data_IF_477481403511
#
_entry.id   IF_477481403511
#
_cell.length_a   1.000
_cell.length_b   1.000
_cell.length_c   1.000
_cell.angle_alpha   90.00
_cell.angle_beta   90.00
_cell.angle_gamma   90.00
#
_symmetry.space_group_name_H-M   'P 1'
#
loop_
_entity.id
_entity.type
_entity.pdbx_description
1 polymer ?
#
# COMPACT_ATOMS: atom_id res chain seq x y z
N UNK A 1 -0.04 -6.04 5.37
CA UNK A 1 -0.15 -6.83 4.91
C UNK A 1 -0.18 -7.83 5.90
N UNK A 2 0.79 -8.78 6.53
CA UNK A 2 0.62 -9.72 7.02
C UNK A 2 0.65 -9.18 8.50
N UNK A 3 1.79 -8.11 8.78
CA UNK A 3 1.55 -7.83 10.13
C UNK A 3 0.99 -6.48 10.19
N UNK A 4 -0.54 -5.87 9.09
CA UNK A 4 -1.48 -5.37 9.44
C UNK A 4 -2.34 -5.25 11.41
N UNK A 5 -2.65 -6.53 11.32
CA UNK A 5 -3.26 -5.96 13.09
C UNK A 5 -1.83 -5.69 13.84
N UNK A 6 -1.01 -6.04 14.28
CA UNK A 6 0.36 -5.53 14.98
C UNK A 6 0.54 -4.01 14.43
N UNK A 7 -0.12 -2.99 13.25
CA UNK A 7 0.54 -1.79 13.10
C UNK A 7 -1.10 -1.13 13.25
N UNK A 8 -2.22 -1.84 13.15
CA UNK A 8 -3.67 -1.24 13.51
C UNK A 8 -4.16 -1.85 14.43
N UNK A 9 -4.52 -1.46 15.95
CA UNK A 9 -5.37 -1.88 16.81
C UNK A 9 -6.21 -2.69 16.71
N UNK A 10 -7.17 -2.28 15.92
CA UNK A 10 -8.61 -2.59 16.04
C UNK A 10 -8.65 -3.76 14.57
N UNK A 11 -7.56 -3.88 14.31
CA UNK A 11 -7.61 -5.26 12.98
C UNK A 11 -7.18 -6.08 13.82
N UNK A 12 -8.25 -7.62 13.38
CA UNK A 12 -7.95 -9.08 13.95
C UNK A 12 -7.01 -9.65 13.17
N UNK A 13 -5.70 -10.53 13.27
CA UNK A 13 -5.79 -11.57 11.97
C UNK A 13 -6.35 -12.42 11.44
N UNK A 14 -5.86 -12.18 9.77
CA UNK A 14 -6.78 -12.37 8.91
C UNK A 14 -6.32 -13.73 8.33
N UNK A 15 -6.52 -14.86 7.75
CA UNK A 15 -6.07 -15.83 6.99
C UNK A 15 -5.88 -15.20 5.71
N UNK A 16 -4.27 -14.54 5.26
CA UNK A 16 -4.63 -13.90 3.72
C UNK A 16 -4.44 -15.37 2.63
N UNK A 17 -5.00 -15.96 1.61
CA UNK A 17 -5.41 -16.53 1.06
C UNK A 17 -4.02 -15.86 -0.80
N UNK A 18 -3.82 -14.95 -0.71
CA UNK A 18 -2.81 -14.08 -2.01
C UNK A 18 -2.91 -13.02 -1.81
N UNK A 19 -2.08 -12.28 -2.10
CA UNK A 19 -1.55 -10.66 -2.12
C UNK A 19 -0.56 -10.64 -3.44
N UNK A 20 -0.97 -9.24 -3.98
CA UNK A 20 -0.02 -9.04 -4.88
C UNK A 20 0.34 -7.59 -5.02
N UNK A 21 0.94 -6.68 -5.39
CA UNK A 21 1.46 -5.25 -5.57
C UNK A 21 2.01 -5.05 -6.87
N UNK A 22 1.06 -4.46 -7.68
CA UNK A 22 1.29 -4.31 -9.50
C UNK A 22 1.40 -2.77 -9.51
N UNK A 23 2.64 -2.71 -10.07
CA UNK A 23 2.78 -0.78 -10.37
C UNK A 23 2.66 -0.69 -11.97
N UNK A 24 2.61 0.62 -11.85
CA UNK A 24 2.16 1.15 -13.34
C UNK A 24 3.15 2.45 -13.30
N UNK A 25 3.71 2.83 -14.02
CA UNK A 25 4.26 4.12 -14.34
C UNK A 25 3.42 5.03 -15.51
N UNK A 26 3.04 6.35 -14.82
CA UNK A 26 2.78 7.64 -15.47
C UNK A 26 3.70 8.95 -15.66
N UNK A 27 2.92 9.60 -16.20
CA UNK A 27 3.31 10.91 -16.62
C UNK A 27 3.91 11.42 -14.88
N UNK A 28 5.40 11.22 -14.67
CA UNK A 28 5.95 11.59 -13.32
C UNK A 28 5.14 11.28 -11.87
N UNK A 29 4.23 9.94 -12.18
CA UNK A 29 4.09 9.67 -11.18
C UNK A 29 4.43 7.88 -11.28
N UNK A 30 3.96 7.20 -9.97
CA UNK A 30 4.32 6.11 -10.16
C UNK A 30 2.52 5.28 -9.29
N UNK A 31 1.95 4.51 -9.66
CA UNK A 31 1.00 3.82 -9.10
C UNK A 31 1.04 3.06 -8.86
N UNK A 32 0.83 2.42 -7.24
CA UNK A 32 0.57 0.89 -7.19
C UNK A 32 -0.63 0.79 -6.59
N UNK A 33 -1.04 -0.44 -7.17
CA UNK A 33 -2.44 -1.69 -6.66
C UNK A 33 -1.83 -2.46 -5.47
N UNK A 34 -2.75 -2.97 -4.60
CA UNK A 34 -2.55 -3.74 -3.94
C UNK A 34 -3.98 -4.69 -3.62
N UNK A 35 -3.58 -5.79 -4.23
CA UNK A 35 -4.47 -7.01 -3.68
C UNK A 35 -4.70 -7.92 -3.09
N UNK A 36 -5.90 -8.05 -2.19
CA UNK A 36 -5.76 -8.88 -0.91
C UNK A 36 -6.53 -9.77 -1.12
N UNK A 37 -6.68 -11.22 -1.17
CA UNK A 37 -7.59 -12.21 -0.89
C UNK A 37 -7.39 -12.69 0.21
N UNK A 38 -8.56 -12.82 0.81
CA UNK A 38 -8.87 -13.80 2.39
C UNK A 38 -10.43 -14.83 1.94
N UNK A 39 -10.33 -15.99 2.76
CA UNK A 39 -11.35 -16.62 2.85
C UNK A 39 -11.49 -16.67 4.24
N UNK A 40 -11.78 -15.29 5.13
CA UNK A 40 -12.07 -15.49 6.80
C UNK A 40 -13.13 -14.52 6.31
N UNK A 41 -13.78 -14.18 7.49
CA UNK A 41 -15.49 -13.58 7.62
C UNK A 41 -15.17 -11.87 7.42
N UNK A 42 -13.99 -11.26 7.49
CA UNK A 42 -13.99 -9.98 7.97
C UNK A 42 -13.07 -9.66 6.24
N UNK A 43 -13.72 -8.45 6.03
CA UNK A 43 -13.03 -7.86 5.16
C UNK A 43 -11.50 -7.85 5.22
N UNK A 44 -10.62 -7.37 4.01
CA UNK A 44 -9.25 -7.62 3.70
C UNK A 44 -9.02 -6.41 3.05
N UNK A 45 -9.72 -5.01 3.14
CA UNK A 45 -9.24 -3.51 2.95
C UNK A 45 -8.12 -3.11 3.93
N UNK A 46 -8.03 -3.52 5.16
CA UNK A 46 -6.65 -2.35 5.92
C UNK A 46 -5.24 -3.65 5.75
N UNK A 47 -5.28 -4.83 5.35
CA UNK A 47 -4.39 -5.70 5.00
C UNK A 47 -4.28 -4.40 3.44
N UNK A 48 -4.77 -4.19 2.57
CA UNK A 48 -4.68 -4.16 1.56
C UNK A 48 -4.38 -2.61 1.31
N UNK A 49 -4.87 -1.34 2.22
CA UNK A 49 -4.60 -0.28 2.61
C UNK A 49 -2.88 -0.27 2.83
N UNK A 50 -2.73 -1.41 3.78
CA UNK A 50 -1.38 -1.01 4.52
C UNK A 50 -0.18 -1.36 3.96
N UNK A 51 -0.81 -2.34 3.13
CA UNK A 51 0.16 -2.97 1.89
C UNK A 51 0.56 -2.06 0.62
N UNK A 52 -0.31 -1.82 0.26
CA UNK A 52 -0.21 -0.50 -0.77
C UNK A 52 1.00 0.71 0.05
N UNK A 53 0.62 1.04 0.93
CA UNK A 53 0.74 2.38 2.01
C UNK A 53 2.73 2.02 2.18
N UNK A 54 3.15 0.50 2.79
CA UNK A 54 4.16 -0.04 2.49
C UNK A 54 5.00 -0.20 0.91
N UNK A 55 4.48 -0.23 0.19
CA UNK A 55 4.85 -0.30 -0.69
C UNK A 55 5.40 0.78 -1.26
N UNK A 56 4.48 2.11 -1.29
CA UNK A 56 4.65 3.21 -1.59
C UNK A 56 6.20 4.30 -0.85
N UNK A 57 5.62 3.74 0.53
CA UNK A 57 7.43 4.08 1.62
C UNK A 57 8.01 3.50 0.86
N UNK A 58 8.35 2.03 0.64
CA UNK A 58 9.72 1.60 -0.32
C UNK A 58 10.22 1.76 -1.67
N UNK A 59 9.43 2.52 -2.08
CA UNK A 59 9.52 3.07 -3.44
C UNK A 59 10.70 4.61 -2.91
N UNK A 60 9.70 5.38 -2.08
CA UNK A 60 10.33 6.57 -1.52
C UNK A 60 11.62 6.58 -1.20
N UNK A 61 11.71 4.98 -0.23
CA UNK A 61 12.88 4.87 0.74
C UNK A 61 14.36 4.10 -0.71
N UNK A 62 13.54 4.06 -1.53
CA UNK A 62 15.00 3.54 -3.02
C UNK A 62 15.42 5.10 -3.73
N UNK A 63 14.19 5.86 -4.05
CA UNK A 63 14.28 7.08 -4.69
C UNK A 63 14.62 8.20 -3.47
N UNK A 64 15.14 7.73 -2.45
CA UNK A 64 15.19 9.17 -1.72
C UNK A 64 16.32 10.06 -1.99
N UNK A 65 17.16 9.68 -2.77
CA UNK A 65 18.60 10.12 -3.00
C UNK A 65 18.46 11.23 -3.75
N UNK A 66 17.25 10.68 -4.99
CA UNK A 66 17.27 11.36 -6.65
C UNK A 66 16.56 12.57 -6.14
N UNK A 67 15.32 12.17 -5.38
CA UNK A 67 14.27 13.22 -4.81
C UNK A 67 14.96 14.75 -4.15
N UNK A 68 15.68 14.41 -3.50
CA UNK A 68 16.10 15.31 -2.83
C UNK A 68 16.82 16.46 -3.22
N UNK A 69 16.31 18.20 -3.15
CA UNK A 69 17.03 19.11 -3.52
C UNK A 69 18.18 19.45 -2.78
N UNK A 70 19.01 20.35 -3.10
CA UNK A 70 20.47 21.16 -2.88
C UNK A 70 19.94 20.98 -1.05
N UNK A 71 18.75 21.42 -0.43
CA UNK A 71 18.64 21.50 1.15
C UNK A 71 17.91 20.11 1.87
N UNK A 72 18.43 19.49 0.79
CA UNK A 72 17.86 17.59 1.48
C UNK A 72 16.35 17.69 2.08
N UNK A 73 15.40 18.08 1.06
CA UNK A 73 13.96 18.53 1.40
C UNK A 73 13.51 18.04 0.11
N UNK A 74 12.47 17.71 -0.10
CA UNK A 74 11.78 16.99 -1.06
C UNK A 74 10.66 17.80 -1.67
N UNK A 75 10.64 18.65 -2.11
CA UNK A 75 9.72 20.00 -2.38
C UNK A 75 8.84 19.49 -3.48
N UNK A 76 8.57 18.18 -3.98
CA UNK A 76 7.36 17.79 -4.97
C UNK A 76 7.15 15.98 -4.80
N UNK A 77 7.89 15.18 -4.10
CA UNK A 77 7.74 14.02 -3.87
C UNK A 77 6.24 13.65 -2.68
N UNK A 78 5.63 13.16 -3.07
CA UNK A 78 4.75 13.24 -2.19
C UNK A 78 3.88 11.66 -2.63
N UNK A 79 3.13 10.97 -1.43
CA UNK A 79 2.45 10.18 -1.41
C UNK A 79 0.71 10.74 -0.92
N UNK A 80 0.21 10.03 -2.38
CA UNK A 80 -1.32 10.96 -2.40
C UNK A 80 -2.07 9.60 -2.79
N UNK A 81 -4.02 10.26 -2.81
CA UNK A 81 -4.74 9.35 -3.56
C UNK A 81 -4.66 7.90 -3.22
N UNK A 82 -4.28 7.54 -1.87
CA UNK A 82 -4.29 6.18 -1.36
C UNK A 82 -5.73 6.01 -0.80
N UNK A 83 -6.55 4.99 -1.51
CA UNK A 83 -8.15 4.61 -1.36
C UNK A 83 -8.39 2.80 -2.02
N UNK A 84 -9.28 2.29 -1.71
CA UNK A 84 -10.24 1.40 -1.85
C UNK A 84 -11.02 1.66 -3.34
N UNK A 85 -10.12 0.72 -4.24
CA UNK A 85 -10.81 0.55 -5.69
C UNK A 85 -12.17 -0.03 -5.81
N UNK A 86 -11.95 -1.06 -4.96
CA UNK A 86 -12.81 -2.38 -5.00
C UNK A 86 -12.81 -3.18 -4.11
N UNK A 87 -13.87 -3.42 -3.44
CA UNK A 87 -13.92 -4.86 -1.97
C UNK A 87 -15.27 -5.68 -2.81
N UNK A 88 -14.75 -6.85 -3.12
CA UNK A 88 -15.56 -7.73 -3.04
C UNK A 88 -15.93 -8.82 -2.13
N UNK A 89 -17.17 -9.48 -1.81
CA UNK A 89 -16.69 -10.24 -0.89
C UNK A 89 -17.67 -11.62 -1.69
N UNK A 90 -16.61 -12.60 -1.24
CA UNK A 90 -17.33 -14.05 -1.99
C UNK A 90 -18.16 -14.67 -1.35
N UNK A 91 -19.41 -14.71 -1.98
CA UNK A 91 -20.47 -15.85 -1.41
C UNK A 91 -19.96 -17.50 -0.53
#
# INVERSE_FOLDING_TARGET
MKETPRIIPMCHPIPLAGVTIDFEEGDGCLEATARVKSFGRTGVEMEALTGVSVALLTVWDMVKSAEKDENGQYPVTRIDAIRVLEKKKGG
#
